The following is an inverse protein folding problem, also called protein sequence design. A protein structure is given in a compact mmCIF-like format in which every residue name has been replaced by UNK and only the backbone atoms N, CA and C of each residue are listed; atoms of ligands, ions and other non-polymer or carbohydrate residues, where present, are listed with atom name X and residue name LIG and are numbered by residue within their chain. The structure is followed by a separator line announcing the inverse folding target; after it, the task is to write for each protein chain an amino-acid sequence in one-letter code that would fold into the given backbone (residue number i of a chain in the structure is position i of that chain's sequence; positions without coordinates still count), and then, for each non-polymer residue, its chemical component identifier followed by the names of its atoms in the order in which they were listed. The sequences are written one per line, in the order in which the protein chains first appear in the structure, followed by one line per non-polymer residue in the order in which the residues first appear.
data_IF_778175725842
#
_entry.id   IF_778175725842
#
_cell.length_a   1.000
_cell.length_b   1.000
_cell.length_c   1.000
_cell.angle_alpha   90.00
_cell.angle_beta   90.00
_cell.angle_gamma   90.00
#
_symmetry.space_group_name_H-M   'P 1'
#
loop_
_entity.id
_entity.type
_entity.pdbx_description
1 polymer ?
#
# COMPACT_ATOMS: atom_id res chain seq x y z
N UNK A 1 -10.85 6.34 26.48
CA UNK A 1 -10.12 5.04 26.95
C UNK A 1 -8.79 4.61 26.05
N UNK A 2 -7.93 4.84 26.42
CA UNK A 2 -6.47 4.83 26.12
C UNK A 2 -6.06 3.37 25.86
N UNK A 3 -7.10 2.39 25.22
CA UNK A 3 -6.91 0.93 24.54
C UNK A 3 -5.34 1.00 24.17
N UNK A 4 -4.99 -0.32 24.76
CA UNK A 4 -3.56 -0.41 24.60
C UNK A 4 -2.88 -0.98 23.30
N UNK A 5 -2.40 0.14 22.33
CA UNK A 5 -1.45 0.01 21.29
C UNK A 5 -1.32 -1.59 20.66
N UNK A 6 -1.46 -1.90 19.55
CA UNK A 6 -1.18 -2.72 18.86
C UNK A 6 0.21 -3.15 18.77
N UNK A 7 0.86 -4.19 19.28
CA UNK A 7 2.29 -4.26 19.25
C UNK A 7 2.54 -5.37 18.04
N UNK A 8 3.05 -4.69 16.98
CA UNK A 8 3.83 -5.29 15.57
C UNK A 8 4.61 -6.66 16.78
N UNK A 9 4.29 -7.48 15.29
CA UNK A 9 5.17 -9.12 15.90
C UNK A 9 7.02 -8.64 15.92
N UNK A 10 7.02 -7.78 14.61
CA UNK A 10 8.42 -7.76 14.62
C UNK A 10 9.10 -6.98 15.85
N UNK A 11 8.56 -5.96 16.40
CA UNK A 11 8.98 -5.44 17.73
C UNK A 11 9.23 -6.58 18.78
N UNK A 12 7.73 -7.23 19.26
CA UNK A 12 8.22 -8.37 20.04
C UNK A 12 9.39 -9.32 19.42
N UNK A 13 9.48 -10.11 18.26
CA UNK A 13 10.61 -10.29 17.94
C UNK A 13 12.14 -10.00 18.71
N UNK A 14 12.13 -8.58 18.43
CA UNK A 14 13.16 -8.61 18.82
C UNK A 14 13.66 -8.28 20.06
N UNK A 15 12.43 -7.96 21.00
CA UNK A 15 12.26 -8.22 22.58
C UNK A 15 12.97 -9.27 22.97
N UNK A 16 12.09 -10.73 22.31
CA UNK A 16 12.32 -12.11 22.29
C UNK A 16 14.01 -12.86 22.42
N UNK A 17 13.87 -12.06 21.20
CA UNK A 17 15.92 -12.58 20.95
C UNK A 17 16.33 -11.97 22.11
N UNK A 18 16.45 -10.71 22.18
CA UNK A 18 17.02 -9.21 23.91
C UNK A 18 17.46 -10.83 24.92
N UNK A 19 16.25 -11.65 25.21
CA UNK A 19 15.76 -12.09 26.47
C UNK A 19 15.62 -13.61 26.21
N UNK A 20 16.00 -13.86 25.12
CA UNK A 20 16.81 -15.23 24.66
C UNK A 20 15.30 -16.12 24.80
N UNK A 21 13.82 -15.58 24.54
CA UNK A 21 12.44 -16.41 24.67
C UNK A 21 12.22 -16.38 23.09
N UNK A 22 12.74 -17.33 22.69
CA UNK A 22 12.21 -17.12 21.33
C UNK A 22 10.72 -18.24 21.28
N UNK A 23 10.69 -18.93 22.21
CA UNK A 23 9.40 -19.95 22.49
C UNK A 23 8.04 -18.98 22.38
N UNK A 24 8.48 -17.73 23.96
CA UNK A 24 6.79 -16.81 23.76
C UNK A 24 6.65 -16.03 22.28
N UNK A 25 7.79 -15.71 21.40
CA UNK A 25 7.35 -14.98 20.39
C UNK A 25 6.49 -16.47 19.89
N UNK A 26 6.96 -17.38 19.11
CA UNK A 26 6.13 -18.49 18.64
C UNK A 26 5.05 -18.79 18.98
N UNK A 27 4.73 -18.64 20.27
CA UNK A 27 3.50 -18.95 20.82
C UNK A 27 2.37 -17.85 20.53
N UNK A 28 2.94 -16.52 20.79
CA UNK A 28 1.95 -15.06 20.09
C UNK A 28 1.95 -15.06 18.50
N UNK A 29 2.79 -15.56 17.87
CA UNK A 29 2.99 -15.62 16.12
C UNK A 29 1.74 -16.80 16.42
N UNK A 30 1.33 -18.04 16.89
CA UNK A 30 0.16 -18.95 17.05
C UNK A 30 -0.99 -18.19 17.33
N UNK A 31 -0.95 -17.62 18.50
CA UNK A 31 -2.11 -17.14 18.71
C UNK A 31 -2.70 -15.99 18.22
N UNK A 32 -1.91 -15.29 17.65
CA UNK A 32 -2.23 -14.41 16.58
C UNK A 32 -2.86 -14.89 15.30
N UNK A 33 -2.07 -16.15 14.77
CA UNK A 33 -2.47 -16.67 13.22
C UNK A 33 -3.90 -17.78 13.37
N UNK A 34 -4.09 -18.08 15.06
CA UNK A 34 -5.43 -18.89 14.84
C UNK A 34 -6.58 -18.41 16.09
N UNK A 35 -6.53 -16.79 16.18
CA UNK A 35 -7.29 -16.12 16.44
C UNK A 35 -8.75 -16.55 15.43
N UNK A 36 -9.58 -16.68 16.38
CA UNK A 36 -11.37 -16.18 15.98
C UNK A 36 -11.51 -15.32 14.38
N UNK A 37 -10.85 -14.07 15.11
CA UNK A 37 -11.04 -12.99 14.20
C UNK A 37 -10.19 -12.76 13.34
N UNK A 38 -9.03 -13.59 13.16
CA UNK A 38 -7.91 -13.51 12.09
C UNK A 38 -8.47 -13.83 10.81
N UNK A 39 -8.25 -13.08 9.78
CA UNK A 39 -8.45 -12.44 8.04
C UNK A 39 -7.37 -13.33 7.93
N UNK A 40 -7.77 -14.65 7.10
CA UNK A 40 -6.73 -15.60 5.90
C UNK A 40 -7.07 -15.02 4.71
N UNK A 41 -5.93 -13.96 4.41
CA UNK A 41 -5.88 -13.57 2.61
C UNK A 41 -6.40 -15.14 1.58
N UNK A 42 -5.74 -16.38 1.83
CA UNK A 42 -5.48 -17.10 1.06
C UNK A 42 -4.00 -16.78 0.03
N UNK A 43 -3.40 -15.78 -0.22
CA UNK A 43 -2.40 -15.99 -0.20
C UNK A 43 -1.09 -16.26 0.68
N UNK A 44 -0.25 -16.46 -0.66
CA UNK A 44 1.22 -17.16 0.18
C UNK A 44 2.65 -16.65 -0.03
N UNK A 45 3.35 -16.11 0.85
CA UNK A 45 4.36 -15.29 0.79
C UNK A 45 5.80 -16.46 1.06
N UNK A 46 6.83 -16.28 0.07
CA UNK A 46 8.31 -16.87 0.22
C UNK A 46 9.01 -15.83 0.74
N UNK A 47 9.63 -16.15 2.24
CA UNK A 47 10.48 -15.12 2.47
C UNK A 47 12.07 -14.65 1.61
N UNK A 48 12.78 -13.88 2.14
CA UNK A 48 13.61 -13.93 0.83
C UNK A 48 15.11 -13.98 1.67
N UNK A 49 16.29 -14.65 1.62
CA UNK A 49 17.39 -14.17 2.18
C UNK A 49 18.17 -14.47 1.46
N UNK A 50 19.29 -13.45 1.42
CA UNK A 50 20.44 -13.05 0.51
C UNK A 50 19.74 -13.06 -0.93
N UNK A 51 18.59 -12.86 -1.07
CA UNK A 51 17.57 -11.94 -2.21
C UNK A 51 17.12 -13.55 -2.84
N UNK A 52 17.34 -14.72 -2.16
CA UNK A 52 16.91 -15.91 -3.33
C UNK A 52 15.60 -16.01 -1.93
N UNK A 53 14.31 -16.47 -2.74
CA UNK A 53 13.47 -16.89 -1.88
C UNK A 53 13.68 -18.39 -1.00
N UNK A 54 13.33 -18.35 -0.18
CA UNK A 54 12.79 -19.45 0.33
C UNK A 54 11.97 -20.26 -0.41
N UNK A 55 12.54 -22.26 0.08
CA UNK A 55 11.58 -23.13 -0.23
C UNK A 55 10.21 -23.07 0.87
N UNK A 56 10.02 -22.01 2.13
CA UNK A 56 8.91 -21.84 3.01
C UNK A 56 7.98 -20.83 2.48
N UNK A 57 6.87 -21.50 2.50
CA UNK A 57 5.39 -20.55 2.40
C UNK A 57 5.01 -20.24 3.30
N UNK A 58 4.26 -18.98 3.74
CA UNK A 58 3.71 -18.52 5.09
C UNK A 58 2.58 -18.14 4.10
N UNK A 59 1.00 -18.36 4.94
CA UNK A 59 -0.17 -17.96 4.76
C UNK A 59 -0.30 -16.38 5.43
N UNK A 60 -0.31 -15.22 4.05
CA UNK A 60 -0.86 -14.29 5.04
C UNK A 60 -2.03 -13.80 5.67
N UNK A 61 -2.02 -13.50 6.79
CA UNK A 61 -2.94 -13.38 7.70
C UNK A 61 -2.81 -11.67 7.90
N UNK A 62 -3.97 -11.39 8.71
CA UNK A 62 -4.05 -10.06 9.39
C UNK A 62 -4.82 -9.75 10.59
N UNK A 63 -5.19 -9.27 12.09
CA UNK A 63 -5.87 -8.97 12.64
C UNK A 63 -6.55 -7.69 12.21
N UNK A 64 -7.81 -7.33 12.42
CA UNK A 64 -8.50 -6.36 12.48
C UNK A 64 -8.57 -5.57 13.85
N UNK A 65 -7.42 -5.10 14.17
CA UNK A 65 -7.27 -4.21 15.43
C UNK A 65 -8.06 -3.13 15.52
N UNK A 66 -7.95 -2.18 16.19
CA UNK A 66 -8.85 -1.22 16.66
C UNK A 66 -8.43 -0.08 15.97
N UNK A 67 -6.88 -0.31 16.08
CA UNK A 67 -6.46 1.02 15.37
C UNK A 67 -6.56 0.81 13.68
N UNK A 68 -6.31 -0.55 13.15
CA UNK A 68 -6.42 -0.66 11.63
C UNK A 68 -8.19 -0.30 11.45
N UNK A 69 -9.02 -0.61 11.96
CA UNK A 69 -10.41 0.29 11.78
C UNK A 69 -10.87 1.83 11.34
N UNK A 70 -10.33 2.44 12.92
CA UNK A 70 -10.18 4.00 13.09
C UNK A 70 -9.20 4.13 11.64
N UNK A 71 -7.78 4.08 11.16
CA UNK A 71 -7.06 4.54 9.92
C UNK A 71 -8.06 4.13 8.58
N UNK A 72 -8.83 2.88 8.71
CA UNK A 72 -9.96 2.79 7.41
C UNK A 72 -10.84 3.73 7.74
N UNK A 73 -11.58 3.80 8.76
CA UNK A 73 -12.95 5.04 8.79
C UNK A 73 -12.00 6.56 8.47
N UNK A 74 -10.85 7.06 9.00
CA UNK A 74 -10.50 8.25 8.45
C UNK A 74 -10.25 7.96 7.26
N UNK A 75 -9.21 7.17 6.50
CA UNK A 75 -9.30 7.36 5.11
C UNK A 75 -10.79 7.20 4.43
N UNK A 76 -11.75 6.93 4.33
CA UNK A 76 -12.64 6.67 3.98
C UNK A 76 -13.19 8.03 4.40
N UNK A 77 -13.39 8.88 5.45
CA UNK A 77 -13.68 10.35 5.20
C UNK A 77 -13.30 10.74 4.69
N UNK A 78 -11.91 10.76 4.60
CA UNK A 78 -10.60 11.50 3.93
C UNK A 78 -11.03 11.29 2.24
N UNK A 79 -11.12 10.38 2.09
CA UNK A 79 -11.64 9.99 0.76
C UNK A 79 -13.12 10.89 0.39
N UNK A 80 -13.89 10.79 0.77
CA UNK A 80 -15.31 10.81 0.39
C UNK A 80 -15.27 12.26 0.68
N UNK A 81 -13.96 13.27 1.68
CA UNK A 81 -14.16 14.96 1.61
C UNK A 81 -14.06 15.26 0.13
N UNK A 82 -12.39 14.35 -0.53
CA UNK A 82 -12.13 14.62 -1.48
C UNK A 82 -13.01 14.54 -2.67
N UNK A 83 -13.76 13.71 -3.09
CA UNK A 83 -14.88 13.47 -3.97
C UNK A 83 -15.70 14.70 -4.09
N UNK A 84 -16.09 15.00 -2.75
CA UNK A 84 -17.12 16.21 -2.47
C UNK A 84 -16.49 17.30 -3.42
N UNK A 85 -15.28 17.73 -2.84
CA UNK A 85 -14.33 18.79 -3.21
C UNK A 85 -14.23 18.81 -4.58
N UNK A 86 -13.68 17.56 -5.21
CA UNK A 86 -13.65 17.26 -6.81
C UNK A 86 -14.34 17.55 -7.19
N UNK A 87 -15.90 17.21 -6.87
CA UNK A 87 -17.14 17.51 -8.07
C UNK A 87 -17.36 18.94 -7.78
N UNK A 88 -16.68 20.08 -6.91
CA UNK A 88 -17.02 21.85 -7.15
C UNK A 88 -16.17 22.38 -8.02
N UNK A 89 -15.54 21.59 -8.72
CA UNK A 89 -14.17 22.16 -9.60
C UNK A 89 -14.26 21.91 -11.23
N UNK A 90 -14.29 22.39 -12.15
CA UNK A 90 -14.39 21.94 -13.30
C UNK A 90 -13.98 21.29 -14.35
N UNK A 91 -14.30 20.00 -14.74
CA UNK A 91 -14.00 18.86 -15.19
C UNK A 91 -12.49 18.91 -15.77
N UNK A 92 -12.04 20.57 -16.55
CA UNK A 92 -10.67 20.41 -17.03
C UNK A 92 -9.64 20.29 -15.76
N UNK A 93 -10.14 21.19 -14.83
CA UNK A 93 -8.99 21.22 -13.66
C UNK A 93 -9.00 19.91 -12.78
N UNK A 94 -10.01 19.20 -12.48
CA UNK A 94 -10.26 17.55 -12.31
C UNK A 94 -8.82 16.70 -12.95
N UNK A 95 -8.96 16.87 -14.49
CA UNK A 95 -8.12 16.17 -14.87
C UNK A 95 -6.61 16.46 -15.00
N UNK A 96 -6.41 18.19 -14.83
CA UNK A 96 -5.31 18.41 -13.89
C UNK A 96 -4.76 17.77 -13.01
N UNK A 97 -5.40 17.84 -11.55
CA UNK A 97 -5.51 17.45 -10.48
C UNK A 97 -4.66 16.31 -10.96
N UNK A 98 -5.31 15.24 -11.31
CA UNK A 98 -5.19 13.73 -11.48
C UNK A 98 -3.41 13.33 -12.41
N UNK A 99 -3.64 14.20 -13.37
CA UNK A 99 -2.60 13.96 -14.46
C UNK A 99 -1.23 14.56 -12.89
N UNK A 100 -1.59 15.52 -12.89
CA UNK A 100 -0.21 15.79 -11.95
C UNK A 100 -0.10 14.96 -10.83
N UNK A 101 -1.02 14.24 -10.34
CA UNK A 101 -0.87 13.28 -8.98
C UNK A 101 -0.40 11.84 -9.63
N UNK A 102 -0.82 11.90 -11.05
CA UNK A 102 -0.20 10.39 -11.40
C UNK A 102 1.65 10.99 -11.85
N UNK A 103 2.03 11.76 -12.27
CA UNK A 103 3.24 12.16 -12.69
C UNK A 103 3.78 12.29 -11.13
N UNK A 104 3.61 12.30 -9.98
CA UNK A 104 3.68 12.51 -8.81
C UNK A 104 4.23 11.41 -8.33
N UNK A 105 3.27 10.33 -8.14
CA UNK A 105 3.14 9.36 -7.93
C UNK A 105 4.07 7.93 -8.77
N UNK A 106 4.41 8.46 -9.95
CA UNK A 106 5.26 8.03 -10.59
C UNK A 106 6.69 7.91 -10.84
N UNK A 107 6.96 9.75 -10.30
CA UNK A 107 8.04 10.16 -9.95
C UNK A 107 8.63 9.30 -8.36
N UNK A 108 7.91 9.26 -7.46
CA UNK A 108 7.89 9.13 -6.18
C UNK A 108 8.23 7.41 -6.74
N UNK A 109 7.72 6.09 -7.11
CA UNK A 109 8.00 4.69 -7.63
C UNK A 109 9.36 4.69 -8.23
N UNK A 110 9.84 5.36 -9.30
CA UNK A 110 11.02 5.65 -9.86
C UNK A 110 12.20 5.91 -8.71
N UNK A 111 12.05 7.11 -7.73
CA UNK A 111 13.31 7.22 -6.98
C UNK A 111 12.81 5.87 -5.85
N UNK A 112 12.04 5.22 -5.51
CA UNK A 112 11.92 4.35 -4.79
C UNK A 112 12.67 3.04 -5.02
N UNK A 113 12.41 2.73 -6.46
CA UNK A 113 12.86 1.45 -7.79
C UNK A 113 14.38 1.94 -8.15
N UNK A 114 15.28 3.11 -7.87
CA UNK A 114 16.65 3.46 -8.06
C UNK A 114 16.56 4.04 -9.84
N UNK A 115 15.29 4.02 -10.37
CA UNK A 115 14.95 4.45 -12.04
C UNK A 115 15.09 6.07 -11.79
N UNK A 116 16.43 6.18 -13.10
CA UNK A 116 16.52 7.92 -13.34
C UNK A 116 15.67 8.37 -14.41
N UNK A 117 14.69 8.97 -13.86
CA UNK A 117 13.52 9.61 -14.49
C UNK A 117 13.42 10.94 -13.93
N UNK A 118 12.93 12.10 -14.81
CA UNK A 118 12.76 13.67 -13.98
C UNK A 118 10.97 13.30 -14.72
N UNK A 119 10.55 14.50 -13.49
CA UNK A 119 9.38 15.18 -13.53
C UNK A 119 8.56 15.43 -14.54
N UNK A 120 9.89 15.86 -15.48
CA UNK A 120 9.37 16.47 -17.36
C UNK A 120 9.29 15.56 -17.99
N UNK A 121 10.37 14.39 -18.22
CA UNK A 121 10.44 13.24 -18.80
C UNK A 121 8.66 12.32 -18.45
N UNK A 122 8.67 12.30 -17.92
CA UNK A 122 7.60 11.70 -17.59
C UNK A 122 6.23 12.45 -17.88
N UNK A 123 6.10 13.78 -18.04
CA UNK A 123 5.22 14.73 -17.60
C UNK A 123 5.21 14.69 -19.97
N UNK A 124 6.40 14.89 -20.25
CA UNK A 124 6.05 15.02 -21.78
C UNK A 124 6.33 13.69 -22.04
N UNK A 125 5.83 12.85 -21.73
CA UNK A 125 5.99 10.76 -22.46
C UNK A 125 4.41 11.04 -22.22
N UNK A 126 3.88 11.17 -20.74
CA UNK A 126 2.04 10.92 -20.63
C UNK A 126 1.03 12.15 -21.88
N UNK A 127 1.73 13.30 -21.72
CA UNK A 127 1.18 14.11 -22.79
C UNK A 127 1.37 13.31 -23.91
N UNK A 128 2.35 12.59 -24.51
CA UNK A 128 1.62 12.30 -26.34
C UNK A 128 1.46 11.02 -25.99
N UNK A 129 1.52 10.24 -24.64
CA UNK A 129 0.49 9.02 -24.94
C UNK A 129 -1.01 9.29 -24.89
N UNK A 130 -1.31 10.47 -24.30
CA UNK A 130 -2.70 11.10 -24.34
C UNK A 130 -3.01 11.59 -25.78
N UNK A 131 -2.35 12.17 -26.48
CA UNK A 131 -2.57 12.58 -27.86
C UNK A 131 -2.33 11.43 -28.97
N UNK A 132 -1.79 10.11 -28.65
CA UNK A 132 -1.62 9.01 -29.38
C UNK A 132 -2.94 8.47 -29.42
N UNK A 133 -3.47 8.17 -27.94
CA UNK A 133 -4.55 7.83 -27.69
C UNK A 133 -5.87 8.70 -28.90
N UNK A 134 -6.06 9.64 -28.14
CA UNK A 134 -6.92 10.34 -29.23
C UNK A 134 -6.66 10.51 -30.90
N UNK A 135 -6.22 10.31 -31.32
CA UNK A 135 -5.90 10.14 -32.82
C UNK A 135 -6.27 8.93 -33.23
N UNK A 136 -6.00 8.09 -32.49
CA UNK A 136 -6.58 6.70 -33.02
C UNK A 136 -7.93 6.64 -32.84
N UNK A 137 -8.36 6.79 -32.00
CA UNK A 137 -10.51 6.89 -31.56
C UNK A 137 -10.86 7.78 -32.94
N UNK A 138 -10.08 8.77 -33.27
CA UNK A 138 -10.60 9.80 -34.63
C UNK A 138 -10.64 8.79 -35.95
N UNK A 139 -10.03 7.65 -36.18
CA UNK A 139 -9.64 6.89 -37.36
C UNK A 139 -10.87 5.55 -37.16
N UNK A 140 -11.60 5.73 -36.46
CA UNK A 140 -12.52 4.33 -35.95
C UNK A 140 -14.02 4.60 -36.46
N UNK A 141 -14.44 5.79 -37.05
CA UNK A 141 -15.39 6.70 -37.36
C UNK A 141 -15.73 6.48 -38.54
#
# INVERSE_FOLDING_TARGET
MTGNKYRGLKGIYYEAVKHRDLESYRKMVDSRRNNELAVHTGLTMAPLVNEFRTSDQFEIFYLPALQISQLEEEIFTLSHQIDKKMALIPEVAQEQIFNNNLVDELQSTNDIEGVKSSKEEISQTFERLKKVKSARNVFLV
#
